data_IF_604216013234
#
_entry.id   IF_604216013234
#
_cell.length_a   1.000
_cell.length_b   1.000
_cell.length_c   1.000
_cell.angle_alpha   90.00
_cell.angle_beta   90.00
_cell.angle_gamma   90.00
#
_symmetry.space_group_name_H-M   'P 1'
#
loop_
_entity.id
_entity.type
_entity.pdbx_description
1 polymer ?
#
# COMPACT_ATOMS: atom_id res chain seq x y z
N UNK A 1 18.45 3.45 14.15
CA UNK A 1 19.00 4.03 12.81
C UNK A 1 20.05 3.38 12.21
N UNK A 2 19.84 2.88 11.09
CA UNK A 2 20.69 1.71 10.80
C UNK A 2 20.29 2.30 9.22
N UNK A 3 21.49 1.80 8.06
CA UNK A 3 21.17 1.99 6.66
C UNK A 3 21.12 0.38 5.97
N UNK A 4 19.48 0.87 5.24
CA UNK A 4 19.49 -0.50 4.62
C UNK A 4 19.72 -0.73 2.83
N UNK A 5 20.80 -1.60 3.02
CA UNK A 5 21.03 -1.17 1.55
C UNK A 5 19.73 -1.75 0.26
N UNK A 6 20.05 -0.99 -0.65
CA UNK A 6 18.52 -1.20 -1.58
C UNK A 6 18.24 -2.72 -1.99
N UNK A 7 19.81 -3.06 -2.88
CA UNK A 7 19.99 -4.78 -2.62
C UNK A 7 19.73 -5.62 -1.69
N UNK A 8 19.75 -5.37 -0.75
CA UNK A 8 19.60 -6.33 0.18
C UNK A 8 18.13 -6.04 0.21
N UNK A 9 17.14 -4.97 0.44
CA UNK A 9 15.91 -4.66 0.92
C UNK A 9 15.43 -5.71 -0.90
N UNK A 10 15.84 -5.39 -1.58
CA UNK A 10 15.06 -6.33 -3.15
C UNK A 10 15.15 -7.61 -2.82
N UNK A 11 16.32 -8.43 -1.83
CA UNK A 11 16.76 -9.65 -2.10
C UNK A 11 15.39 -10.04 -0.52
N UNK A 12 15.28 -9.28 0.23
CA UNK A 12 14.09 -9.33 1.33
C UNK A 12 12.68 -9.62 0.98
N UNK A 13 12.13 -8.46 -0.13
CA UNK A 13 11.36 -8.22 -0.49
C UNK A 13 10.71 -9.77 -1.68
N UNK A 14 11.99 -10.41 -1.98
CA UNK A 14 11.70 -11.50 -2.84
C UNK A 14 11.42 -13.07 -2.17
N UNK A 15 12.12 -12.89 -1.47
CA UNK A 15 12.00 -13.97 -0.20
C UNK A 15 10.72 -13.82 0.67
N UNK A 16 10.27 -12.38 0.94
CA UNK A 16 8.78 -12.57 1.34
C UNK A 16 7.93 -12.78 0.34
N UNK A 17 7.89 -12.37 -1.04
CA UNK A 17 7.03 -12.96 -2.23
C UNK A 17 6.64 -14.29 -1.75
N UNK A 18 8.13 -14.57 -1.84
CA UNK A 18 8.36 -16.35 -2.47
C UNK A 18 7.22 -17.19 -0.39
N UNK A 19 7.89 -16.30 0.58
CA UNK A 19 6.98 -17.19 1.43
C UNK A 19 5.48 -16.72 1.33
N UNK A 20 5.15 -15.61 1.06
CA UNK A 20 3.28 -15.59 0.99
C UNK A 20 2.97 -16.40 -0.04
N UNK A 21 3.81 -16.90 -1.26
CA UNK A 21 3.55 -18.21 -2.61
C UNK A 21 3.29 -17.65 -3.54
N UNK A 22 4.27 -16.42 -3.99
CA UNK A 22 3.83 -15.87 -5.11
C UNK A 22 4.82 -16.33 -6.08
N UNK A 23 3.87 -16.63 -7.22
CA UNK A 23 4.74 -17.55 -8.44
C UNK A 23 5.46 -16.55 -9.23
N UNK A 24 6.71 -16.88 -9.37
CA UNK A 24 7.73 -16.71 -10.06
C UNK A 24 7.89 -17.01 -11.28
N UNK A 25 7.51 -17.82 -11.60
CA UNK A 25 6.94 -18.50 -12.95
C UNK A 25 6.12 -18.06 -13.71
N UNK A 26 5.16 -17.27 -13.09
CA UNK A 26 3.98 -16.41 -13.56
C UNK A 26 4.13 -14.69 -13.18
N UNK A 27 5.06 -14.28 -12.83
CA UNK A 27 5.09 -12.91 -12.08
C UNK A 27 7.00 -12.45 -12.25
N UNK A 28 7.00 -11.67 -11.95
CA UNK A 28 8.05 -10.57 -11.44
C UNK A 28 8.57 -9.56 -10.77
N UNK A 29 9.28 -9.85 -9.78
CA UNK A 29 9.60 -7.92 -9.03
C UNK A 29 10.38 -7.36 -9.78
N UNK A 30 9.70 -5.86 -10.18
CA UNK A 30 11.05 -5.07 -10.46
C UNK A 30 10.78 -3.60 -9.51
N UNK A 31 11.80 -2.79 -9.71
CA UNK A 31 11.90 -1.49 -9.30
C UNK A 31 11.25 -0.68 -9.69
N UNK A 32 10.05 0.60 -9.16
CA UNK A 32 9.95 1.62 -9.83
C UNK A 32 9.60 3.22 -8.99
N UNK A 33 9.23 4.13 -9.17
CA UNK A 33 9.17 5.03 -8.22
C UNK A 33 7.97 5.08 -7.83
N UNK A 34 6.95 4.66 -8.26
CA UNK A 34 5.70 4.21 -7.63
C UNK A 34 5.42 3.18 -7.49
N UNK A 35 5.10 2.24 -6.74
CA UNK A 35 4.67 0.70 -6.39
C UNK A 35 3.63 0.94 -7.55
N UNK A 36 3.48 -0.65 -8.40
CA UNK A 36 2.11 -0.86 -9.11
C UNK A 36 1.68 -2.56 -9.38
N UNK A 37 1.01 -3.32 -9.29
CA UNK A 37 0.81 -4.17 -10.07
C UNK A 37 -0.05 -4.32 -11.46
N UNK A 38 0.64 -4.87 -12.71
CA UNK A 38 0.13 -4.98 -13.53
C UNK A 38 0.25 -6.46 -14.23
N UNK A 39 -1.20 -7.03 -15.04
CA UNK A 39 -1.06 -8.41 -15.76
C UNK A 39 -2.56 -9.12 -15.58
N UNK A 40 -2.73 -10.59 -15.25
CA UNK A 40 -3.83 -11.31 -15.82
C UNK A 40 -3.37 -12.62 -14.81
N UNK A 41 -4.53 -13.65 -15.32
CA UNK A 41 -4.38 -15.05 -14.80
C UNK A 41 -3.30 -15.50 -14.93
N UNK A 42 -2.52 -15.37 -15.80
CA UNK A 42 -1.17 -16.24 -16.52
C UNK A 42 -0.02 -15.13 -16.19
N UNK A 43 0.42 -14.04 -16.57
CA UNK A 43 1.56 -13.08 -15.51
C UNK A 43 1.15 -12.11 -14.89
N UNK A 44 1.38 -11.79 -14.04
CA UNK A 44 0.91 -10.70 -13.04
C UNK A 44 2.28 -10.52 -12.91
N UNK A 45 2.64 -8.67 -12.45
CA UNK A 45 3.69 -8.24 -12.33
C UNK A 45 3.90 -7.35 -11.54
N UNK A 46 5.03 -7.00 -10.21
CA UNK A 46 4.67 -6.47 -9.51
C UNK A 46 5.88 -5.41 -9.14
N UNK A 47 5.92 -4.22 -8.49
CA UNK A 47 7.04 -3.35 -8.54
C UNK A 47 7.06 -2.77 -6.88
N UNK A 48 8.35 -2.40 -6.84
CA UNK A 48 8.04 -1.79 -5.78
C UNK A 48 9.17 -0.30 -5.61
N UNK A 49 9.26 0.30 -4.55
CA UNK A 49 10.56 1.37 -4.19
C UNK A 49 10.97 0.73 -3.32
N UNK A 50 12.51 1.15 -2.76
CA UNK A 50 13.30 0.91 -1.62
C UNK A 50 14.12 2.41 -1.58
N UNK A 51 13.99 2.43 -0.28
CA UNK A 51 14.61 3.72 0.10
C UNK A 51 15.52 2.92 1.69
N UNK A 52 16.89 3.38 1.36
CA UNK A 52 17.70 3.12 2.70
C UNK A 52 17.91 3.72 3.68
N UNK A 53 16.76 4.54 3.60
CA UNK A 53 16.11 4.80 5.43
C UNK A 53 14.48 3.99 6.15
N UNK A 54 14.06 3.55 4.80
CA UNK A 54 12.49 2.70 5.02
C UNK A 54 12.70 1.36 4.60
N UNK A 55 12.90 0.30 5.34
CA UNK A 55 12.92 -1.30 4.63
C UNK A 55 11.50 -1.46 4.76
N UNK A 56 10.40 -0.83 6.25
CA UNK A 56 9.08 -1.11 6.48
C UNK A 56 8.31 -0.73 5.48
N UNK A 57 8.55 0.45 4.73
CA UNK A 57 7.38 0.65 3.64
C UNK A 57 7.58 -0.05 2.44
N UNK A 58 9.00 -0.19 2.03
CA UNK A 58 9.28 -1.14 1.14
C UNK A 58 8.52 -2.45 1.14
N UNK A 59 8.52 -2.99 2.33
CA UNK A 59 8.10 -4.90 2.75
C UNK A 59 6.66 -4.44 2.97
N UNK A 60 6.16 -3.35 3.30
CA UNK A 60 4.55 -2.79 3.16
C UNK A 60 3.79 -2.77 1.44
N UNK A 61 4.27 -2.03 1.06
CA UNK A 61 4.35 -1.99 -0.23
C UNK A 61 4.70 -3.04 -1.14
N UNK A 62 5.43 -3.77 -1.03
CA UNK A 62 5.47 -4.90 -1.28
C UNK A 62 4.16 -6.14 -1.34
N UNK A 63 3.69 -6.31 -0.21
CA UNK A 63 3.01 -7.24 0.68
C UNK A 63 1.45 -6.44 -0.51
N UNK A 64 1.49 -5.01 -0.49
CA UNK A 64 -0.09 -4.25 -1.30
C UNK A 64 0.41 -4.77 -2.35
N UNK A 65 1.45 -4.61 -3.20
CA UNK A 65 1.39 -5.49 -4.42
C UNK A 65 1.05 -6.76 -4.70
N UNK A 66 1.67 -7.35 -3.85
CA UNK A 66 1.53 -9.09 -3.98
C UNK A 66 -0.07 -9.33 -3.59
N UNK A 67 -0.74 -8.49 -2.96
CA UNK A 67 -2.26 -8.96 -2.77
C UNK A 67 -3.17 -8.07 -4.15
N UNK A 68 -2.40 -7.47 -4.65
CA UNK A 68 -3.27 -7.09 -6.25
C UNK A 68 -3.04 -8.58 -7.15
N UNK A 69 -1.49 -8.90 -7.01
CA UNK A 69 -1.22 -10.05 -8.12
C UNK A 69 -1.55 -11.38 -7.74
N UNK A 70 -2.32 -11.22 -6.63
CA UNK A 70 -2.73 -12.85 -6.15
C UNK A 70 -4.18 -12.61 -6.22
N UNK A 71 -5.06 -11.77 -6.70
CA UNK A 71 -6.22 -11.08 -6.84
C UNK A 71 -6.46 -11.42 -8.43
N UNK A 72 -5.45 -11.17 -9.56
CA UNK A 72 -5.37 -11.72 -10.70
C UNK A 72 -4.79 -12.84 -11.15
N UNK A 73 -3.88 -13.52 -10.52
CA UNK A 73 -3.35 -14.92 -10.64
C UNK A 73 -4.82 -16.10 -10.40
N UNK A 74 -5.44 -15.40 -9.35
CA UNK A 74 -6.42 -16.04 -9.02
C UNK A 74 -7.79 -15.77 -10.17
N UNK A 75 -8.04 -15.11 -10.64
CA UNK A 75 -8.85 -15.17 -11.91
C UNK A 75 -9.46 -16.17 -12.42
N UNK A 76 -10.76 -16.82 -13.15
CA UNK A 76 -10.81 -18.19 -13.64
C UNK A 76 -9.74 -17.91 -15.05
N UNK A 77 -8.78 -18.96 -15.08
CA UNK A 77 -8.22 -19.08 -16.43
C UNK A 77 -8.96 -19.66 -17.78
N UNK A 78 -10.01 -20.41 -17.64
CA UNK A 78 -10.97 -20.58 -18.08
C UNK A 78 -12.13 -19.84 -18.48
N UNK A 79 -12.13 -18.41 -18.36
CA UNK A 79 -13.00 -17.38 -18.35
C UNK A 79 -12.07 -16.58 -19.22
N UNK A 80 -10.74 -16.87 -19.62
CA UNK A 80 -9.92 -15.39 -19.98
C UNK A 80 -10.45 -14.97 -21.23
N UNK A 81 -10.01 -13.46 -21.67
CA UNK A 81 -10.84 -12.50 -22.43
C UNK A 81 -11.88 -12.32 -22.53
N UNK A 82 -12.99 -12.50 -21.49
CA UNK A 82 -14.25 -12.33 -21.22
C UNK A 82 -14.89 -11.54 -19.65
N UNK A 83 -15.89 -11.53 -19.60
CA UNK A 83 -15.72 -10.25 -18.63
C UNK A 83 -15.79 -11.21 -17.37
N UNK A 84 -16.16 -12.23 -17.06
CA UNK A 84 -15.74 -13.11 -16.12
C UNK A 84 -15.05 -13.45 -15.86
N UNK A 85 -13.63 -13.49 -16.72
CA UNK A 85 -12.44 -13.51 -16.30
C UNK A 85 -11.19 -12.30 -15.57
N UNK A 86 -12.02 -11.13 -15.60
CA UNK A 86 -11.58 -10.16 -15.29
C UNK A 86 -11.95 -9.82 -13.59
N UNK A 87 -10.94 -9.08 -13.35
CA UNK A 87 -11.37 -8.34 -12.01
C UNK A 87 -12.48 -7.50 -11.81
N UNK A 88 -13.37 -7.67 -10.85
CA UNK A 88 -14.53 -7.02 -10.66
C UNK A 88 -14.20 -5.51 -11.12
N UNK A 89 -13.47 -5.44 -10.34
CA UNK A 89 -13.44 -3.32 -10.08
C UNK A 89 -12.45 -3.18 -9.15
N UNK A 90 -12.01 -1.90 -8.86
CA UNK A 90 -10.78 -1.23 -8.33
C UNK A 90 -11.16 -1.66 -6.71
N UNK A 91 -12.25 -1.63 -6.37
CA UNK A 91 -12.83 -1.59 -5.05
C UNK A 91 -12.05 -3.12 -4.35
N UNK A 92 -12.66 -3.81 -4.84
CA UNK A 92 -12.80 -5.31 -4.82
C UNK A 92 -11.22 -5.29 -5.05
N UNK A 93 -10.37 -4.91 -5.80
CA UNK A 93 -8.89 -5.13 -6.42
C UNK A 93 -7.70 -4.58 -4.81
N UNK A 94 -8.31 -3.41 -4.58
CA UNK A 94 -7.85 -2.57 -3.41
C UNK A 94 -8.14 -3.34 -2.48
N UNK A 95 -9.52 -3.73 -1.87
CA UNK A 95 -9.51 -4.91 -0.76
C UNK A 95 -8.62 -6.12 -0.51
N UNK A 96 -8.27 -6.71 -1.75
CA UNK A 96 -7.33 -7.50 -1.75
C UNK A 96 -5.70 -7.63 -1.53
N UNK A 97 -4.97 -6.05 -1.94
CA UNK A 97 -4.02 -5.74 -1.06
C UNK A 97 -4.03 -4.90 0.00
N UNK A 98 -5.05 -4.54 0.79
CA UNK A 98 -5.36 -4.24 2.05
C UNK A 98 -5.69 -5.05 2.69
N UNK A 99 -6.25 -6.31 2.21
CA UNK A 99 -5.94 -7.45 3.03
C UNK A 99 -4.87 -8.02 3.37
N UNK A 100 -4.09 -8.12 2.10
CA UNK A 100 -2.34 -8.68 3.04
C UNK A 100 -1.36 -7.66 3.27
N UNK A 101 -1.61 -6.58 3.24
CA UNK A 101 -0.74 -5.33 3.56
C UNK A 101 -1.14 -5.50 4.95
N UNK A 102 -2.25 -4.83 5.29
CA UNK A 102 -2.91 -4.50 6.57
C UNK A 102 -3.30 -6.23 7.37
N UNK A 103 -4.01 -6.62 7.31
CA UNK A 103 -4.13 -7.75 7.72
C UNK A 103 -3.04 -8.80 7.80
N UNK A 104 -2.45 -9.31 7.19
CA UNK A 104 -1.27 -10.08 6.77
C UNK A 104 0.11 -9.77 7.24
N UNK A 105 0.69 -8.40 6.25
CA UNK A 105 1.65 -7.74 6.83
C UNK A 105 2.05 -7.29 8.50
N UNK A 106 0.93 -6.20 8.63
CA UNK A 106 0.66 -5.79 9.91
C UNK A 106 0.89 -7.37 11.24
N UNK A 107 -0.02 -8.18 10.91
CA UNK A 107 0.22 -9.15 11.59
C UNK A 107 1.59 -9.63 12.43
N UNK A 108 1.40 -10.27 13.95
CA UNK A 108 2.01 -10.40 14.98
C UNK A 108 2.53 -11.79 14.00
N UNK A 109 1.56 -12.32 13.64
CA UNK A 109 1.63 -13.81 12.97
C UNK A 109 2.87 -13.93 11.81
N UNK A 110 2.41 -12.72 10.90
CA UNK A 110 3.66 -12.67 9.73
C UNK A 110 4.72 -12.39 10.47
N UNK A 111 5.17 -11.45 11.15
CA UNK A 111 6.41 -10.53 12.03
C UNK A 111 7.34 -12.17 12.52
N UNK A 112 6.27 -12.84 13.64
CA UNK A 112 7.07 -14.33 14.27
C UNK A 112 7.57 -15.16 12.87
N UNK A 113 7.44 -14.88 11.68
CA UNK A 113 7.94 -15.95 10.61
C UNK A 113 8.74 -15.11 9.54
N UNK A 114 8.32 -14.09 9.57
CA UNK A 114 9.24 -12.93 8.58
C UNK A 114 10.46 -12.09 9.22
N UNK A 115 10.51 -11.48 10.62
CA UNK A 115 11.74 -10.90 11.20
C UNK A 115 12.69 -11.88 11.40
N UNK A 116 12.76 -13.38 11.53
CA UNK A 116 14.63 -14.04 10.89
C UNK A 116 14.66 -13.90 9.94
N UNK A 117 14.01 -13.94 8.53
CA UNK A 117 14.39 -13.82 7.74
C UNK A 117 15.11 -12.87 7.71
N UNK A 118 14.50 -11.30 7.48
CA UNK A 118 14.86 -9.76 7.91
C UNK A 118 16.42 -9.91 8.71
N UNK A 119 16.59 -10.29 10.19
CA UNK A 119 17.92 -10.37 11.23
C UNK A 119 18.82 -11.13 10.16
N UNK A 120 18.61 -12.40 8.86
CA UNK A 120 19.43 -12.83 8.73
C UNK A 120 20.26 -11.76 7.44
N UNK A 121 19.55 -10.67 6.85
CA UNK A 121 19.66 -10.03 5.60
C UNK A 121 20.32 -8.74 6.63
N UNK A 122 19.80 -7.94 7.36
CA UNK A 122 20.03 -6.67 8.39
C UNK A 122 20.88 -6.99 9.54
N UNK A 123 22.23 -7.42 10.09
CA UNK A 123 22.18 -7.75 11.56
C UNK A 123 21.63 -6.60 12.64
N UNK A 124 21.40 -5.40 12.37
CA UNK A 124 20.95 -4.86 12.99
C UNK A 124 19.44 -4.70 13.69
N UNK A 125 18.73 -5.82 12.42
CA UNK A 125 17.18 -6.11 13.09
C UNK A 125 17.73 -6.97 13.82
N UNK A 126 18.40 -8.19 13.96
CA UNK A 126 18.97 -9.28 14.82
C UNK A 126 18.23 -9.32 16.41
N UNK A 127 18.46 -8.40 17.08
CA UNK A 127 18.28 -7.99 18.79
C UNK A 127 16.61 -7.70 18.86
N UNK A 128 15.59 -7.49 17.92
CA UNK A 128 14.51 -6.94 17.28
C UNK A 128 13.64 -8.17 18.08
N UNK A 129 12.83 -7.78 18.52
CA UNK A 129 11.54 -8.93 18.98
C UNK A 129 10.30 -8.61 18.34
N UNK A 130 9.24 -9.40 18.04
CA UNK A 130 8.43 -9.76 17.21
C UNK A 130 7.47 -8.32 17.91
N UNK A 131 7.16 -8.26 19.08
CA UNK A 131 6.46 -7.08 19.25
C UNK A 131 7.11 -5.79 19.14
N UNK A 132 8.01 -5.24 19.14
CA UNK A 132 8.68 -4.11 18.55
C UNK A 132 8.47 -4.20 16.83
N UNK A 133 9.07 -5.16 16.18
CA UNK A 133 8.76 -5.20 14.52
C UNK A 133 7.38 -5.08 14.68
N UNK A 134 6.39 -5.91 15.09
CA UNK A 134 5.03 -5.56 15.11
C UNK A 134 4.30 -3.65 15.40
N UNK A 135 5.11 -3.24 16.76
CA UNK A 135 4.66 -1.78 16.83
C UNK A 135 5.07 -1.06 15.91
N UNK A 136 5.84 -1.34 15.53
CA UNK A 136 6.85 -0.44 13.98
C UNK A 136 5.60 -0.58 13.20
N UNK A 137 5.38 -1.26 12.90
CA UNK A 137 4.82 -1.89 11.45
C UNK A 137 2.69 -1.11 11.55
N UNK A 138 2.81 -1.10 12.56
CA UNK A 138 1.36 -0.37 13.59
C UNK A 138 1.56 0.60 14.07
N UNK A 139 2.51 1.46 13.83
CA UNK A 139 2.51 2.80 14.53
C UNK A 139 2.01 4.31 13.61
N UNK A 140 0.87 4.84 14.69
CA UNK A 140 0.21 5.90 14.51
C UNK A 140 0.91 7.32 13.83
N UNK A 141 0.56 7.70 13.40
CA UNK A 141 1.72 9.01 13.15
C UNK A 141 0.28 10.03 13.58
N UNK A 142 0.88 11.50 14.18
CA UNK A 142 0.56 12.40 14.85
C UNK A 142 -0.52 12.70 13.95
N UNK A 143 0.17 12.97 12.75
CA UNK A 143 -1.11 13.82 12.12
C UNK A 143 0.21 14.10 9.94
N UNK A 144 -0.79 13.38 9.16
CA UNK A 144 -0.01 12.88 8.05
C UNK A 144 -1.22 14.03 7.06
N UNK A 145 -0.70 15.24 6.29
CA UNK A 145 -1.67 15.29 4.95
C UNK A 145 -1.96 14.72 3.62
N UNK A 146 -0.63 14.13 3.47
CA UNK A 146 -0.11 13.07 2.36
C UNK A 146 -0.83 11.57 2.22
N UNK A 147 -1.92 11.48 2.33
CA UNK A 147 -2.69 9.88 1.81
C UNK A 147 -1.65 8.66 2.08
N UNK A 148 -0.28 8.67 0.79
CA UNK A 148 0.26 7.71 0.36
C UNK A 148 1.32 7.82 2.05
N UNK A 149 1.63 8.27 2.24
CA UNK A 149 2.25 8.13 3.57
C UNK A 149 1.62 8.35 5.23
N UNK A 150 0.40 8.18 4.88
CA UNK A 150 -0.77 7.88 6.27
C UNK A 150 -1.04 6.47 7.03
N UNK A 151 -0.54 6.17 8.17
CA UNK A 151 -0.91 5.12 8.90
C UNK A 151 -2.32 4.31 8.63
N UNK A 152 -2.02 3.12 8.72
CA UNK A 152 -3.22 2.03 8.71
C UNK A 152 -4.61 2.88 9.20
N UNK A 153 -4.98 3.61 10.37
CA UNK A 153 -5.93 4.09 11.10
C UNK A 153 -6.48 4.77 10.05
N UNK A 154 -5.64 6.00 10.08
CA UNK A 154 -5.96 7.23 9.37
C UNK A 154 -6.10 7.10 8.17
N UNK A 155 -5.58 6.24 6.93
CA UNK A 155 -5.43 6.06 5.62
C UNK A 155 -7.24 5.83 4.78
N UNK A 156 -7.77 5.41 5.39
CA UNK A 156 -8.95 5.07 5.15
C UNK A 156 -9.92 6.38 5.19
N UNK A 157 -9.56 7.38 6.30
CA UNK A 157 -9.79 8.69 6.39
C UNK A 157 -9.59 9.82 5.57
N UNK A 158 -8.35 9.78 4.37
CA UNK A 158 -8.34 10.42 3.44
C UNK A 158 -8.91 10.12 2.20
N UNK A 159 -8.93 8.37 2.04
CA UNK A 159 -9.97 7.94 0.58
C UNK A 159 -11.63 8.44 0.93
N UNK A 160 -12.00 8.66 2.34
CA UNK A 160 -13.83 9.15 2.33
C UNK A 160 -13.21 10.15 2.29
N UNK A 161 -12.47 11.41 2.41
CA UNK A 161 -12.83 12.42 1.77
C UNK A 161 -12.89 12.81 0.55
N UNK A 162 -11.91 12.41 0.04
CA UNK A 162 -12.06 12.01 -2.12
C UNK A 162 -13.03 11.32 -2.25
N UNK A 163 -13.62 10.73 -1.90
CA UNK A 163 -14.87 9.84 -2.31
C UNK A 163 -15.98 11.02 -2.06
N UNK A 164 -16.21 11.57 -0.58
CA UNK A 164 -17.49 12.34 -0.72
C UNK A 164 -17.59 13.52 -1.42
N UNK A 165 -16.27 14.04 -1.94
CA UNK A 165 -15.78 15.25 -3.11
C UNK A 165 -15.97 14.82 -4.17
N UNK A 166 -15.66 13.79 -4.47
CA UNK A 166 -15.79 13.24 -6.28
C UNK A 166 -17.44 12.94 -6.66
N UNK A 167 -18.31 12.29 -5.09
CA UNK A 167 -19.50 12.47 -5.72
C UNK A 167 -20.52 13.48 -5.89
N UNK A 168 -19.79 14.16 -5.05
CA UNK A 168 -21.03 15.75 -4.88
C UNK A 168 -20.52 16.48 -5.81
N UNK A 169 -19.47 16.64 -6.24
CA UNK A 169 -18.83 17.20 -7.78
C UNK A 169 -19.96 16.18 -9.35
N UNK A 170 -19.58 14.90 -8.94
CA UNK A 170 -20.28 13.87 -10.84
C UNK A 170 -21.95 14.38 -10.05
N UNK A 171 -22.48 14.57 -8.79
CA UNK A 171 -23.89 14.91 -8.48
C UNK A 171 -24.48 16.37 -8.78
N UNK A 172 -22.95 16.80 -9.19
CA UNK A 172 -23.20 18.45 -9.10
C UNK A 172 -24.12 19.32 -8.10
N UNK A 173 -23.66 18.80 -7.05
CA UNK A 173 -24.11 18.74 -5.69
C UNK A 173 -23.02 19.67 -5.21
N UNK A 174 -21.84 20.10 -5.53
CA UNK A 174 -20.49 20.74 -5.58
C UNK A 174 -20.16 21.53 -6.73
N UNK A 175 -19.64 22.49 -6.53
CA UNK A 175 -18.86 23.20 -7.85
C UNK A 175 -17.48 23.08 -7.99
N UNK A 176 -16.82 23.37 -8.82
CA UNK A 176 -14.99 23.10 -8.54
C UNK A 176 -14.26 23.76 -7.91
N UNK A 177 -15.12 25.34 -7.90
CA UNK A 177 -14.52 26.50 -7.51
C UNK A 177 -14.65 26.42 -6.01
N UNK A 178 -15.35 25.28 -5.36
CA UNK A 178 -15.75 25.14 -3.79
C UNK A 178 -15.24 24.13 -3.69
N UNK A 179 -13.93 23.41 -4.22
CA UNK A 179 -13.59 22.19 -4.15
C UNK A 179 -12.30 22.63 -2.57
N UNK A 180 -11.72 23.57 -2.57
CA UNK A 180 -10.85 23.58 -2.01
C UNK A 180 -11.07 23.94 -0.48
N UNK A 181 -12.58 24.53 -0.23
CA UNK A 181 -12.50 25.11 1.06
C UNK A 181 -13.47 23.44 1.41
N UNK A 182 -13.98 22.78 0.54
CA UNK A 182 -14.89 21.61 1.37
C UNK A 182 -13.95 20.78 1.39
N UNK A 183 -12.78 20.36 1.01
CA UNK A 183 -11.08 19.88 0.85
C UNK A 183 -10.73 19.72 2.53
N UNK A 184 -10.49 21.26 2.69
CA UNK A 184 -9.86 21.48 3.92
C UNK A 184 -11.08 21.16 5.44
N UNK A 185 -12.56 21.42 5.19
CA UNK A 185 -13.39 21.10 6.15
C UNK A 185 -13.30 19.64 6.24
N UNK A 186 -12.97 19.03 5.33
CA UNK A 186 -13.36 17.05 5.84
C UNK A 186 -12.48 17.31 6.24
N UNK A 187 -10.85 17.36 5.83
CA UNK A 187 -9.85 17.09 6.63
C UNK A 187 -9.87 17.47 8.42
N UNK A 188 -10.19 18.57 8.55
CA UNK A 188 -10.63 19.10 9.61
C UNK A 188 -11.25 18.33 10.51
N UNK A 189 -12.22 17.56 10.10
CA UNK A 189 -13.47 17.09 10.32
C UNK A 189 -13.35 15.75 10.44
N UNK A 190 -12.08 14.84 9.58
CA UNK A 190 -12.16 13.51 9.61
C UNK A 190 -10.66 13.31 10.48
N UNK A 191 -9.94 14.19 9.95
CA UNK A 191 -7.91 14.31 10.50
C UNK A 191 -8.08 15.18 11.33
N UNK A 192 -8.74 16.24 11.94
CA UNK A 192 -8.42 16.83 12.70
C UNK A 192 -7.53 18.45 12.31
N UNK A 193 -6.59 18.03 11.38
CA UNK A 193 -5.76 18.92 10.62
C UNK A 193 -6.73 19.63 9.75
N UNK A 194 -6.12 21.05 8.84
CA UNK A 194 -6.91 22.11 8.00
C UNK A 194 -5.13 22.46 7.42
N UNK A 195 -5.31 22.20 5.85
CA UNK A 195 -4.38 22.25 5.16
C UNK A 195 -3.92 24.02 5.00
N UNK A 196 -2.94 24.29 5.30
CA UNK A 196 -2.68 25.65 4.77
C UNK A 196 -2.93 26.52 3.46
N UNK A 197 -2.22 25.64 2.17
CA UNK A 197 -2.22 25.81 1.26
C UNK A 197 -2.82 24.38 0.46
N UNK A 198 -3.37 24.94 -1.13
CA UNK A 198 -4.22 24.45 -1.65
C UNK A 198 -3.08 23.21 -2.12
N UNK A 199 -1.55 23.50 -2.56
CA UNK A 199 -0.78 22.49 -2.48
C UNK A 199 -0.61 21.11 -1.83
N UNK A 200 -1.14 21.35 -0.27
CA UNK A 200 -1.11 20.78 0.87
C UNK A 200 -2.29 20.08 0.73
N UNK A 201 -3.28 20.74 -0.03
CA UNK A 201 -4.84 20.09 0.38
C UNK A 201 -5.26 19.65 -1.23
N UNK A 202 -6.36 19.93 -1.34
CA UNK A 202 -6.86 19.77 -2.66
C UNK A 202 -6.10 19.49 -3.97
N UNK A 203 -4.88 19.95 -4.17
CA UNK A 203 -4.06 20.26 -5.21
C UNK A 203 -2.66 18.71 -5.05
N UNK A 204 -2.43 17.62 -4.15
CA UNK A 204 -2.10 17.36 -3.60
C UNK A 204 -1.79 15.82 -4.48
N UNK A 205 -3.31 15.55 -4.76
CA UNK A 205 -3.20 14.48 -5.91
C UNK A 205 -3.22 14.87 -7.21
N UNK A 206 -2.47 16.02 -7.88
CA UNK A 206 -2.33 16.35 -9.31
C UNK A 206 -1.34 16.12 -9.39
N UNK A 207 -0.99 15.06 -10.21
CA UNK A 207 -0.04 14.01 -10.56
C UNK A 207 -0.12 12.84 -12.04
#
# INVERSE_FOLDING_TARGET
DGTYPTDTQEALARDALEHLGYDFDRGRLDVSSHPFTSGNQFDCRVTTRFDESDPLGAIGSTIHEFGHAQYNLGLPKEHWATPLGEARDLSVHESQSRLWENHVGRSRAFWEQFLPMMAERFPDAADATVEEAYEAANQVYEVNLIRVEADELTYHLHIVVRFEIERDLVRGDLAVEDVPEVWNDKYEQYLGIRPETDAEGCLQDIH
#
